data_IF_028547035108
#
_entry.id   IF_028547035108
#
_cell.length_a   1.000
_cell.length_b   1.000
_cell.length_c   1.000
_cell.angle_alpha   90.00
_cell.angle_beta   90.00
_cell.angle_gamma   90.00
#
_symmetry.space_group_name_H-M   'P 1'
#
loop_
_entity.id
_entity.type
_entity.pdbx_description
1 polymer ?
#
# COMPACT_ATOMS: atom_id res chain seq x y z
N UNK A 1 2.95 6.52 -11.53
CA UNK A 1 2.36 5.93 -10.94
C UNK A 1 2.95 4.29 -10.80
N UNK A 2 2.89 3.96 -9.57
CA UNK A 2 3.16 2.66 -9.79
C UNK A 2 1.37 2.04 -9.17
N UNK A 3 1.38 0.53 -9.37
CA UNK A 3 -0.06 -0.08 -9.17
C UNK A 3 0.17 -1.39 -8.78
N UNK A 4 -0.22 -2.08 -7.79
CA UNK A 4 -0.48 -3.81 -7.72
C UNK A 4 -1.76 -4.00 -7.53
N UNK A 5 -1.83 -5.13 -8.41
CA UNK A 5 -2.83 -5.72 -8.80
C UNK A 5 -3.05 -6.70 -8.05
N UNK A 6 -3.83 -7.46 -7.43
CA UNK A 6 -4.01 -9.07 -6.74
C UNK A 6 -5.33 -9.32 -8.16
N UNK A 7 -4.72 -10.16 -8.81
CA UNK A 7 -5.65 -11.07 -9.56
C UNK A 7 -5.27 -12.87 -9.39
N UNK A 8 -6.98 -13.29 -9.57
CA UNK A 8 -7.24 -14.57 -9.28
C UNK A 8 -6.59 -15.35 -10.61
N UNK A 9 -6.02 -16.67 -10.21
CA UNK A 9 -5.02 -17.43 -11.15
C UNK A 9 -5.50 -17.37 -12.54
N UNK A 10 -7.10 -17.60 -12.66
CA UNK A 10 -7.94 -18.13 -13.92
C UNK A 10 -8.03 -16.76 -14.52
N UNK A 11 -7.84 -15.24 -14.55
CA UNK A 11 -7.75 -14.59 -15.34
C UNK A 11 -6.44 -13.57 -15.65
N UNK A 12 -5.54 -14.30 -15.01
CA UNK A 12 -4.14 -13.52 -14.88
C UNK A 12 -3.87 -13.43 -16.01
N UNK A 13 -4.14 -14.40 -17.08
CA UNK A 13 -2.95 -14.56 -18.80
C UNK A 13 -3.85 -13.48 -19.61
N UNK A 14 -5.43 -13.26 -19.23
CA UNK A 14 -6.13 -12.30 -20.02
C UNK A 14 -5.65 -10.96 -19.44
N UNK A 15 -5.56 -10.81 -18.12
CA UNK A 15 -4.75 -9.38 -17.76
C UNK A 15 -3.47 -9.09 -17.71
N UNK A 16 -2.86 -9.92 -17.99
CA UNK A 16 -1.23 -9.76 -18.88
C UNK A 16 -1.43 -9.11 -20.16
N UNK A 17 -2.14 -9.92 -20.44
CA UNK A 17 -2.30 -9.66 -22.02
C UNK A 17 -2.57 -8.29 -22.63
N UNK A 18 -3.70 -7.85 -22.02
CA UNK A 18 -4.21 -6.61 -21.78
C UNK A 18 -3.17 -5.19 -21.66
N UNK A 19 -2.61 -5.83 -20.29
CA UNK A 19 -1.87 -4.76 -20.01
C UNK A 19 -0.52 -4.45 -20.48
N UNK A 20 0.20 -5.76 -20.96
CA UNK A 20 1.36 -5.44 -22.38
C UNK A 20 0.73 -4.97 -23.22
N UNK A 21 -0.23 -4.79 -24.14
CA UNK A 21 -0.57 -4.07 -25.04
C UNK A 21 -0.90 -2.54 -24.98
N UNK A 22 -0.57 -1.97 -23.81
CA UNK A 22 -0.56 -0.64 -23.51
C UNK A 22 0.80 -0.31 -23.61
N UNK A 23 1.09 0.37 -24.14
CA UNK A 23 2.40 1.21 -25.32
C UNK A 23 3.41 2.16 -23.43
N UNK A 24 2.01 2.59 -22.96
CA UNK A 24 2.90 3.31 -21.40
C UNK A 24 2.55 2.85 -20.75
N UNK A 25 2.42 1.56 -20.36
CA UNK A 25 2.29 0.63 -19.15
C UNK A 25 3.36 -0.60 -19.08
N UNK A 26 4.78 -0.50 -18.34
CA UNK A 26 5.37 -0.92 -17.59
C UNK A 26 4.82 -2.34 -16.70
N UNK A 27 4.76 -3.62 -17.21
CA UNK A 27 4.31 -4.88 -16.17
C UNK A 27 5.09 -5.73 -15.94
N UNK A 28 5.18 -6.32 -14.47
CA UNK A 28 6.25 -6.45 -13.94
C UNK A 28 5.62 -7.79 -13.04
N UNK A 29 5.95 -9.27 -12.84
CA UNK A 29 5.15 -9.93 -11.75
C UNK A 29 5.94 -10.02 -10.90
N UNK A 30 5.38 -9.91 -9.52
CA UNK A 30 5.85 -10.10 -8.78
C UNK A 30 5.91 -10.82 -7.53
N UNK A 31 6.54 -11.46 -6.79
CA UNK A 31 6.31 -12.65 -5.70
C UNK A 31 4.73 -12.26 -5.09
N UNK A 32 4.28 -12.89 -4.00
CA UNK A 32 3.37 -12.79 -3.23
C UNK A 32 4.28 -12.08 -2.46
N UNK A 33 5.36 -12.65 -1.45
CA UNK A 33 6.31 -12.53 -0.45
C UNK A 33 6.87 -10.90 -0.44
N UNK A 34 7.05 -10.55 -2.13
CA UNK A 34 7.73 -8.94 -2.91
C UNK A 34 6.40 -8.34 -2.36
N UNK A 35 5.03 -8.65 -2.88
CA UNK A 35 4.00 -7.87 -2.37
C UNK A 35 3.75 -7.48 -0.90
N UNK A 36 3.89 -8.28 -0.32
CA UNK A 36 3.63 -8.30 1.15
C UNK A 36 4.84 -6.97 2.04
N UNK A 37 5.63 -7.40 1.10
CA UNK A 37 6.99 -6.44 1.65
C UNK A 37 6.49 -5.22 1.80
N UNK A 38 6.01 -5.05 -0.30
CA UNK A 38 5.65 -3.66 -0.61
C UNK A 38 4.48 -2.61 0.43
N UNK A 39 3.59 -3.77 0.89
CA UNK A 39 2.67 -3.11 1.38
C UNK A 39 2.75 -2.97 3.06
N UNK A 40 3.63 -3.44 3.95
CA UNK A 40 4.15 -3.47 5.16
C UNK A 40 5.15 -1.95 4.91
N UNK A 41 5.86 -2.04 3.76
CA UNK A 41 7.14 -0.63 3.63
C UNK A 41 6.39 0.91 3.78
N UNK A 42 4.38 0.21 2.92
CA UNK A 42 3.63 1.67 2.81
C UNK A 42 2.99 2.10 4.01
N UNK A 43 2.76 0.82 4.80
CA UNK A 43 1.93 1.08 6.01
C UNK A 43 3.16 2.02 7.03
N UNK A 44 4.63 1.30 7.31
CA UNK A 44 5.96 1.73 7.75
C UNK A 44 5.72 3.40 7.61
N UNK A 45 5.77 4.11 6.05
CA UNK A 45 5.96 5.05 5.55
C UNK A 45 4.88 6.16 6.20
N UNK A 46 3.69 5.80 5.77
CA UNK A 46 2.53 6.19 6.71
C UNK A 46 2.70 6.49 8.42
N UNK A 47 2.98 5.81 8.82
CA UNK A 47 3.45 5.78 10.61
C UNK A 47 4.02 6.61 10.72
N UNK A 48 5.41 6.82 10.05
CA UNK A 48 6.48 7.33 9.85
C UNK A 48 6.18 9.23 9.67
N UNK A 49 4.98 9.25 8.73
CA UNK A 49 4.90 10.36 7.80
C UNK A 49 4.07 10.72 9.11
N UNK A 50 2.88 10.14 10.19
CA UNK A 50 2.24 10.69 11.22
C UNK A 50 2.68 11.05 12.32
N UNK A 51 4.08 10.39 12.55
CA UNK A 51 5.03 10.48 13.63
C UNK A 51 6.03 11.68 13.16
N UNK A 52 5.97 12.12 11.80
CA UNK A 52 6.92 13.12 11.54
C UNK A 52 5.54 14.66 11.66
N UNK A 53 4.42 14.60 11.62
CA UNK A 53 3.44 15.58 12.03
C UNK A 53 2.86 15.72 13.15
N UNK A 54 2.89 14.19 14.20
CA UNK A 54 2.76 14.77 15.45
C UNK A 54 4.22 15.75 15.96
N UNK A 55 5.55 15.57 15.65
CA UNK A 55 6.73 16.26 16.07
C UNK A 55 6.38 17.62 15.54
N UNK A 56 5.79 17.92 14.46
CA UNK A 56 5.56 19.76 13.81
C UNK A 56 4.40 19.83 14.44
N UNK A 57 3.42 19.04 15.31
CA UNK A 57 2.28 19.64 16.13
C UNK A 57 1.08 19.90 15.15
N UNK A 58 1.57 19.31 13.55
CA UNK A 58 0.21 19.12 13.01
C UNK A 58 -1.07 17.73 12.56
N UNK A 59 -0.87 17.14 14.20
CA UNK A 59 -1.68 16.07 14.59
C UNK A 59 -1.48 16.35 16.05
N UNK A 60 -2.79 16.21 16.53
CA UNK A 60 -3.17 15.60 18.13
C UNK A 60 -2.61 14.54 18.40
N UNK A 61 -1.75 13.75 19.45
CA UNK A 61 -1.58 12.90 19.97
C UNK A 61 -2.86 12.50 20.39
N UNK A 62 -3.34 11.61 21.46
CA UNK A 62 -4.43 11.10 21.91
C UNK A 62 -3.45 10.02 22.74
N UNK A 63 -3.74 10.09 24.02
CA UNK A 63 -3.34 8.63 25.10
C UNK A 63 -4.47 7.91 24.61
N UNK A 64 -3.79 6.19 24.87
CA UNK A 64 -4.42 4.89 24.24
C UNK A 64 -5.41 5.03 24.98
N UNK A 65 -5.57 5.40 26.83
CA UNK A 65 -6.82 5.14 27.55
C UNK A 65 -7.85 6.07 27.32
N UNK A 66 -7.56 7.00 26.19
CA UNK A 66 -8.90 8.05 25.90
C UNK A 66 -9.49 7.23 24.58
N UNK A 67 -8.62 6.44 23.96
CA UNK A 67 -9.09 5.80 22.35
C UNK A 67 -10.17 4.75 23.12
N UNK A 68 -9.75 3.76 23.94
CA UNK A 68 -10.66 3.04 24.09
C UNK A 68 -12.15 2.69 24.86
N UNK A 69 -11.83 4.18 25.37
CA UNK A 69 -13.42 4.97 25.83
C UNK A 69 -14.24 5.47 25.12
N UNK A 70 -14.36 5.76 23.60
CA UNK A 70 -14.78 5.53 21.95
C UNK A 70 -15.29 4.81 21.98
N UNK A 71 -15.25 3.61 21.84
CA UNK A 71 -15.63 2.40 21.30
C UNK A 71 -17.01 1.84 21.81
#
# INVERSE_FOLDING_TARGET
>A
MKLLLDIHSDNLSMVMDFLKNLTDVKVEKITDKDADLLTEIKEIKQAFQHAEMLSLGKLEAKPIENLLNDL
#
